data_IF_064101292334
#
_entry.id   IF_064101292334
#
_cell.length_a   1.000
_cell.length_b   1.000
_cell.length_c   1.000
_cell.angle_alpha   90.00
_cell.angle_beta   90.00
_cell.angle_gamma   90.00
#
_symmetry.space_group_name_H-M   'P 1'
#
loop_
_entity.id
_entity.type
_entity.pdbx_description
1 polymer ?
#
# COMPACT_ATOMS: atom_id res chain seq x y z
N UNK A 1 30.24 -33.32 -34.15
CA UNK A 1 31.69 -32.04 -33.53
C UNK A 1 30.99 -30.83 -33.69
N UNK A 2 30.93 -29.75 -33.02
CA UNK A 2 30.10 -28.58 -32.31
C UNK A 2 28.88 -29.20 -31.33
N UNK A 3 29.62 -29.46 -30.13
CA UNK A 3 28.77 -29.08 -28.96
C UNK A 3 29.18 -27.65 -28.67
N UNK A 4 27.89 -26.77 -28.71
CA UNK A 4 27.74 -25.39 -28.07
C UNK A 4 28.19 -25.45 -26.80
N UNK A 5 28.75 -24.48 -26.38
CA UNK A 5 28.55 -24.65 -24.81
C UNK A 5 28.17 -23.33 -24.70
N UNK A 6 27.85 -22.89 -23.41
CA UNK A 6 27.01 -21.48 -22.88
C UNK A 6 25.49 -21.66 -22.64
N UNK A 7 24.74 -22.62 -22.07
CA UNK A 7 23.40 -22.76 -21.49
C UNK A 7 24.05 -22.53 -19.94
N UNK A 8 25.25 -22.34 -19.26
CA UNK A 8 25.54 -21.76 -17.85
C UNK A 8 24.31 -20.96 -17.52
N UNK A 9 23.38 -21.71 -17.27
CA UNK A 9 21.97 -20.84 -16.26
C UNK A 9 22.76 -21.01 -15.03
N UNK A 10 23.13 -19.67 -14.83
CA UNK A 10 23.58 -19.19 -13.29
C UNK A 10 22.57 -19.77 -12.41
N UNK A 11 22.98 -20.66 -12.14
CA UNK A 11 22.31 -20.91 -10.52
C UNK A 11 21.80 -20.16 -9.42
N UNK A 12 20.79 -19.69 -9.29
CA UNK A 12 20.53 -18.07 -8.39
C UNK A 12 21.09 -18.65 -7.01
N UNK A 13 21.95 -17.97 -6.57
CA UNK A 13 22.06 -18.12 -4.78
C UNK A 13 21.09 -18.39 -3.98
N UNK A 14 20.79 -19.40 -3.40
CA UNK A 14 19.69 -19.59 -2.42
C UNK A 14 19.56 -18.20 -1.84
N UNK A 15 18.66 -17.49 -1.34
CA UNK A 15 18.61 -16.66 -0.24
C UNK A 15 19.34 -16.46 0.97
N UNK A 16 19.68 -15.70 1.88
CA UNK A 16 20.13 -15.53 3.34
C UNK A 16 21.61 -16.16 2.51
N UNK A 17 22.18 -16.93 1.82
CA UNK A 17 23.85 -17.12 1.41
C UNK A 17 25.11 -15.89 1.44
N UNK A 18 25.93 -15.90 2.16
CA UNK A 18 26.98 -14.96 1.43
C UNK A 18 26.98 -14.41 -0.17
N UNK A 19 26.77 -15.69 -1.01
CA UNK A 19 27.04 -15.44 -2.43
C UNK A 19 26.11 -14.58 -2.61
N UNK A 20 24.60 -14.77 -2.37
CA UNK A 20 23.47 -14.07 -2.40
C UNK A 20 23.58 -12.88 -2.17
N UNK A 21 23.93 -12.15 -0.76
CA UNK A 21 24.20 -11.12 -0.67
C UNK A 21 25.45 -10.53 -1.28
N UNK A 22 26.01 -11.38 -1.94
CA UNK A 22 27.50 -10.54 -2.92
C UNK A 22 26.82 -10.14 -4.34
N UNK A 23 25.81 -11.12 -4.57
CA UNK A 23 25.30 -10.78 -5.95
C UNK A 23 24.55 -9.84 -5.83
N UNK A 24 23.25 -9.59 -4.52
CA UNK A 24 22.82 -8.52 -4.68
C UNK A 24 23.14 -6.99 -4.49
N UNK A 25 24.68 -6.96 -3.84
CA UNK A 25 25.82 -5.61 -3.85
C UNK A 25 25.83 -5.19 -5.44
N UNK A 26 26.03 -6.78 -6.29
CA UNK A 26 26.67 -6.24 -7.77
C UNK A 26 25.33 -5.90 -8.28
N UNK A 27 24.30 -6.23 -8.00
CA UNK A 27 23.31 -6.03 -9.02
C UNK A 27 22.62 -4.06 -8.51
N UNK A 28 22.71 -4.62 -7.12
CA UNK A 28 22.27 -2.79 -6.49
C UNK A 28 23.46 -1.62 -7.09
N UNK A 29 24.76 -1.66 -6.99
CA UNK A 29 25.23 -0.63 -7.47
C UNK A 29 26.48 -0.21 -6.08
N UNK A 30 25.42 -1.05 -4.80
CA UNK A 30 25.95 -0.34 -3.89
C UNK A 30 26.16 -1.28 -2.50
N UNK A 31 26.89 -0.24 -1.36
CA UNK A 31 27.14 -1.66 -0.35
C UNK A 31 25.82 -2.11 0.43
N UNK A 32 25.59 -3.17 -0.01
CA UNK A 32 23.96 -3.53 0.89
C UNK A 32 24.12 -4.17 2.28
N UNK A 33 23.75 -3.99 3.06
CA UNK A 33 23.85 -4.27 4.30
C UNK A 33 23.12 -5.73 4.79
N UNK A 34 23.18 -6.73 5.65
CA UNK A 34 22.01 -7.78 6.01
C UNK A 34 20.67 -6.97 6.40
N UNK A 35 20.62 -5.79 7.35
CA UNK A 35 19.12 -5.26 7.70
C UNK A 35 18.62 -4.52 6.82
N UNK A 36 19.44 -4.33 5.39
CA UNK A 36 18.44 -3.71 4.44
C UNK A 36 17.85 -4.83 4.01
N UNK A 37 18.43 -6.31 3.73
CA UNK A 37 17.52 -7.21 3.02
C UNK A 37 16.89 -7.86 3.41
N UNK A 38 16.96 -8.25 4.86
CA UNK A 38 16.35 -9.23 5.94
C UNK A 38 14.78 -8.63 5.73
N UNK A 39 13.98 -7.34 5.94
CA UNK A 39 13.17 -6.32 5.45
C UNK A 39 12.34 -6.82 3.85
N UNK A 40 13.31 -7.02 3.24
CA UNK A 40 12.73 -7.74 1.59
C UNK A 40 12.56 -8.96 1.70
N UNK A 41 13.21 -9.82 2.19
CA UNK A 41 13.12 -11.22 2.20
C UNK A 41 12.08 -11.60 2.97
N UNK A 42 11.85 -10.82 4.12
CA UNK A 42 10.65 -11.37 4.75
C UNK A 42 9.23 -10.84 3.76
N UNK A 43 9.24 -9.81 3.37
CA UNK A 43 8.23 -9.06 2.80
C UNK A 43 7.94 -10.33 1.17
N UNK A 44 9.30 -11.13 0.81
CA UNK A 44 9.27 -11.83 -0.29
C UNK A 44 8.25 -13.11 0.47
N UNK A 45 9.14 -13.58 1.36
CA UNK A 45 8.17 -14.88 2.03
C UNK A 45 6.66 -14.71 2.31
N UNK A 46 6.51 -13.66 2.71
CA UNK A 46 5.07 -13.03 3.28
C UNK A 46 4.08 -13.34 1.92
N UNK A 47 4.42 -12.58 1.28
CA UNK A 47 3.07 -12.54 -0.10
C UNK A 47 3.60 -13.80 -1.02
N UNK A 48 4.64 -14.68 -0.61
CA UNK A 48 4.63 -15.67 -1.64
C UNK A 48 5.45 -15.51 -2.88
N UNK A 49 6.01 -14.28 -2.68
CA UNK A 49 6.51 -13.94 -4.02
C UNK A 49 8.16 -15.02 -4.45
N UNK A 50 8.22 -15.16 -5.77
CA UNK A 50 9.79 -15.65 -5.94
C UNK A 50 11.07 -14.56 -5.69
N UNK A 51 11.75 -15.00 -4.75
CA UNK A 51 12.91 -14.70 -4.75
C UNK A 51 14.21 -14.22 -6.14
N UNK A 52 14.50 -13.20 -6.46
CA UNK A 52 15.62 -12.88 -7.60
C UNK A 52 16.37 -12.06 -6.65
N UNK A 53 17.53 -12.11 -7.71
CA UNK A 53 18.77 -11.14 -7.03
C UNK A 53 18.43 -10.17 -7.53
N UNK A 54 17.97 -9.75 -8.67
CA UNK A 54 18.16 -8.40 -9.76
C UNK A 54 16.31 -7.77 -8.90
N UNK A 55 15.55 -8.04 -8.26
CA UNK A 55 14.52 -7.79 -7.82
C UNK A 55 14.16 -7.55 -6.27
N UNK A 56 15.31 -8.17 -5.70
CA UNK A 56 16.01 -7.96 -3.94
C UNK A 56 16.73 -6.62 -4.03
N UNK A 57 17.66 -6.50 -5.16
CA UNK A 57 18.45 -5.18 -5.40
C UNK A 57 17.69 -4.06 -6.07
N UNK A 58 16.57 -4.25 -6.57
CA UNK A 58 15.59 -2.90 -6.58
C UNK A 58 15.06 -2.32 -5.94
N UNK A 59 14.41 -3.25 -4.49
CA UNK A 59 13.57 -3.30 -3.77
C UNK A 59 14.37 -2.53 -2.13
N UNK A 60 15.90 -3.34 -2.04
CA UNK A 60 16.54 -2.50 -1.49
C UNK A 60 17.05 -1.16 -1.85
N UNK A 61 17.20 -0.96 -2.99
CA UNK A 61 17.15 0.60 -3.53
C UNK A 61 15.97 0.95 -3.06
N UNK A 62 14.93 1.03 -3.73
CA UNK A 62 13.82 1.81 -3.51
C UNK A 62 13.65 2.32 -2.43
N UNK A 63 13.82 1.21 -0.77
CA UNK A 63 13.85 1.37 -0.02
C UNK A 63 15.14 2.35 0.52
N UNK A 64 16.35 2.50 0.17
CA UNK A 64 17.29 3.27 0.54
C UNK A 64 17.39 4.79 1.04
N UNK A 65 17.96 5.29 1.71
CA UNK A 65 17.93 6.80 2.00
C UNK A 65 18.32 7.81 3.16
N UNK A 66 17.76 8.69 3.33
CA UNK A 66 17.99 9.08 5.05
C UNK A 66 16.74 9.25 5.91
N UNK A 67 16.80 8.49 7.10
CA UNK A 67 15.92 8.79 8.00
C UNK A 67 15.77 9.33 9.14
N UNK A 68 14.65 10.02 9.35
CA UNK A 68 14.40 10.82 10.34
C UNK A 68 14.22 9.88 11.55
N UNK A 69 14.01 10.87 13.05
CA UNK A 69 14.28 10.53 14.20
C UNK A 69 13.25 9.90 14.19
N UNK A 70 11.90 10.00 13.68
CA UNK A 70 10.33 8.84 14.23
C UNK A 70 10.84 7.84 13.37
N UNK A 71 10.92 7.67 12.30
CA UNK A 71 11.62 6.27 11.85
C UNK A 71 12.93 5.35 12.54
N UNK A 72 14.07 6.20 13.35
CA UNK A 72 14.46 5.23 13.65
C UNK A 72 14.08 4.50 15.29
N UNK A 73 13.05 5.07 15.64
CA UNK A 73 12.43 4.43 16.97
C UNK A 73 11.60 3.16 16.13
N UNK A 74 10.94 2.87 15.17
CA UNK A 74 10.69 1.30 14.95
C UNK A 74 11.56 1.37 13.52
N UNK A 75 13.00 0.91 13.10
CA UNK A 75 13.40 1.04 12.13
C UNK A 75 12.80 -0.13 11.66
N UNK A 76 12.83 -1.45 11.61
CA UNK A 76 12.47 -2.22 11.24
C UNK A 76 10.78 -2.64 10.50
N UNK A 77 9.46 -2.06 11.35
CA UNK A 77 8.54 -1.80 10.82
C UNK A 77 8.97 -0.86 9.68
N UNK A 78 9.20 0.46 9.44
CA UNK A 78 9.58 1.07 8.62
C UNK A 78 9.89 0.82 7.38
N UNK A 79 11.47 -0.29 7.60
CA UNK A 79 11.66 -0.23 6.20
C UNK A 79 10.90 -1.96 5.56
N UNK A 80 10.04 -2.78 6.62
CA UNK A 80 9.24 -3.86 5.95
C UNK A 80 7.91 -2.97 5.26
N UNK A 81 7.59 -1.93 5.85
CA UNK A 81 6.86 -1.58 5.07
C UNK A 81 7.43 -0.56 3.62
N UNK A 82 8.31 -0.14 3.54
CA UNK A 82 9.22 -0.04 2.69
C UNK A 82 8.61 -0.91 1.32
N UNK A 83 9.66 -2.35 1.97
CA UNK A 83 9.45 -3.27 1.47
C UNK A 83 8.03 -3.66 0.57
N UNK A 84 7.14 -3.96 1.25
CA UNK A 84 5.71 -4.08 0.61
C UNK A 84 5.49 -3.31 0.10
N UNK A 85 5.25 -1.65 -0.14
CA UNK A 85 5.22 -0.58 -0.90
C UNK A 85 6.03 -0.85 -2.13
N UNK A 86 7.50 -0.85 -2.10
CA UNK A 86 8.10 -1.04 -3.19
C UNK A 86 7.85 -2.62 -4.15
N UNK A 87 7.20 -3.64 -3.39
CA UNK A 87 6.58 -4.58 -3.91
C UNK A 87 5.43 -4.20 -4.82
N UNK A 88 4.59 -3.30 -4.05
CA UNK A 88 3.60 -3.08 -4.76
C UNK A 88 3.66 -1.89 -6.50
N UNK A 89 4.72 -1.99 -6.41
CA UNK A 89 5.16 -0.91 -7.36
C UNK A 89 4.93 1.01 -6.89
N UNK A 90 5.02 0.70 -5.47
CA UNK A 90 4.94 2.39 -5.19
C UNK A 90 6.41 3.03 -4.44
N UNK A 91 6.12 4.40 -4.29
CA UNK A 91 7.19 4.82 -3.32
C UNK A 91 7.50 4.47 -2.42
N UNK A 92 8.69 3.63 -2.15
CA UNK A 92 9.23 3.16 -1.32
C UNK A 92 10.35 4.03 -0.15
N UNK A 93 11.11 4.88 -0.87
CA UNK A 93 12.07 5.34 0.07
C UNK A 93 11.48 6.51 1.36
N UNK A 94 12.17 6.42 2.38
CA UNK A 94 11.65 7.20 3.75
C UNK A 94 10.87 8.74 3.43
N UNK A 95 10.77 9.38 2.77
CA UNK A 95 9.97 10.32 2.54
C UNK A 95 8.15 9.84 2.29
N UNK A 96 8.09 9.22 1.12
CA UNK A 96 7.26 8.65 0.81
C UNK A 96 6.20 8.02 1.78
N UNK A 97 7.07 6.65 2.59
CA UNK A 97 7.31 6.02 3.45
C UNK A 97 6.25 6.99 4.80
N UNK A 98 7.10 8.46 5.03
CA UNK A 98 6.53 8.94 6.15
C UNK A 98 4.83 9.81 5.55
N UNK A 99 5.07 10.15 4.17
CA UNK A 99 3.96 10.81 3.41
C UNK A 99 2.86 9.90 3.38
N UNK A 100 2.85 8.67 3.28
CA UNK A 100 2.02 7.40 3.51
C UNK A 100 1.28 7.34 4.64
N UNK A 101 2.08 7.27 6.20
CA UNK A 101 1.76 7.15 7.33
C UNK A 101 1.10 8.25 7.76
N UNK A 102 1.63 9.62 7.56
CA UNK A 102 0.76 11.32 7.59
C UNK A 102 -0.34 11.00 7.13
N UNK A 103 -0.80 10.25 5.83
CA UNK A 103 -2.52 10.40 4.96
C UNK A 103 -3.05 9.60 6.01
N UNK A 104 -2.68 8.15 6.05
CA UNK A 104 -3.48 7.52 6.86
C UNK A 104 -4.14 7.66 9.05
N UNK A 105 -3.15 8.59 9.16
CA UNK A 105 -2.96 9.61 10.44
C UNK A 105 -4.47 10.45 10.32
N UNK A 106 -4.21 11.29 9.22
CA UNK A 106 -5.22 12.26 8.52
C UNK A 106 -6.67 11.51 7.87
N UNK A 107 -6.91 11.08 8.15
CA UNK A 107 -8.23 9.61 7.38
C UNK A 107 -8.79 9.25 8.69
N UNK A 108 -8.02 9.12 10.14
CA UNK A 108 -8.30 8.58 11.51
C UNK A 108 -8.37 9.33 12.33
N UNK A 109 -7.20 10.28 12.86
CA UNK A 109 -7.37 11.18 13.77
C UNK A 109 -6.22 11.59 14.40
N UNK A 110 -5.45 12.40 14.99
CA UNK A 110 -4.08 13.12 15.45
C UNK A 110 -3.95 12.03 16.57
N UNK A 111 -4.19 12.01 17.22
CA UNK A 111 -4.01 10.92 18.65
C UNK A 111 -3.66 9.42 17.97
N UNK A 112 -3.97 9.17 16.44
CA UNK A 112 -2.92 7.14 16.35
C UNK A 112 -1.87 7.47 16.49
N UNK A 113 -1.24 6.09 17.02
CA UNK A 113 -0.09 5.87 17.56
C UNK A 113 1.14 5.65 16.27
N UNK A 114 2.15 6.30 15.83
CA UNK A 114 2.60 5.64 15.19
C UNK A 114 2.78 3.99 14.56
N UNK A 115 3.12 2.99 15.99
CA UNK A 115 3.24 1.84 15.75
C UNK A 115 2.06 1.22 15.57
N UNK A 116 0.91 1.67 16.06
CA UNK A 116 -0.53 0.79 14.98
C UNK A 116 -0.85 0.95 13.70
N UNK A 117 -0.23 2.89 13.68
CA UNK A 117 -0.57 2.40 11.74
C UNK A 117 0.68 1.95 11.36
N UNK A 118 1.67 1.21 11.61
CA UNK A 118 2.73 0.77 11.14
C UNK A 118 2.29 -0.74 11.08
N UNK A 119 1.55 -1.60 12.03
CA UNK A 119 1.08 -2.67 12.39
C UNK A 119 0.17 -3.17 10.98
N UNK A 120 -1.00 -2.15 11.25
CA UNK A 120 -1.51 -2.77 10.26
C UNK A 120 -1.19 -2.51 9.25
N UNK A 121 -0.47 -1.45 8.58
CA UNK A 121 0.21 -1.40 6.73
C UNK A 121 0.77 -2.33 6.74
N UNK A 122 2.05 -2.55 7.78
CA UNK A 122 2.51 -4.39 7.06
C UNK A 122 1.55 -5.52 7.08
N UNK A 123 0.96 -6.00 8.05
CA UNK A 123 -0.08 -6.71 7.80
C UNK A 123 -0.82 -6.79 6.94
N UNK A 124 -1.61 -5.81 6.50
CA UNK A 124 -1.76 -5.36 5.31
C UNK A 124 -0.97 -5.77 3.94
N UNK A 125 0.26 -5.11 3.70
CA UNK A 125 1.03 -5.60 3.22
C UNK A 125 1.34 -7.41 3.23
N UNK A 126 1.51 -7.79 4.18
CA UNK A 126 1.84 -9.17 3.62
C UNK A 126 0.61 -10.14 3.55
N UNK A 127 -0.89 -9.72 3.69
CA UNK A 127 -1.87 -10.25 3.31
C UNK A 127 -1.85 -9.62 1.87
N UNK A 128 -1.08 -8.89 1.32
CA UNK A 128 -0.92 -8.87 -0.32
C UNK A 128 -2.36 -7.56 -0.29
N UNK A 129 -3.05 -7.04 0.79
CA UNK A 129 -3.89 -6.52 0.22
C UNK A 129 -3.55 -4.65 -0.14
N UNK A 130 -4.28 -3.81 -0.83
CA UNK A 130 -3.90 -2.37 -1.39
C UNK A 130 -3.11 -1.72 -0.29
N UNK A 131 -2.45 -1.21 -0.29
CA UNK A 131 -1.33 -0.38 0.83
C UNK A 131 -1.78 1.02 0.66
N UNK A 132 -3.15 1.10 0.60
CA UNK A 132 -4.02 2.38 0.33
C UNK A 132 -4.48 3.17 1.92
N UNK A 133 -4.20 4.31 1.46
CA UNK A 133 -4.26 5.05 3.11
C UNK A 133 -6.07 4.94 3.73
N UNK A 134 -7.13 4.65 2.80
CA UNK A 134 -8.51 4.63 2.86
C UNK A 134 -8.22 2.96 3.48
N UNK A 135 -8.24 1.86 2.84
CA UNK A 135 -7.98 0.69 3.51
C UNK A 135 -7.47 0.50 5.11
N UNK A 136 -6.06 1.11 4.87
CA UNK A 136 -5.24 1.39 6.30
C UNK A 136 -6.56 2.05 6.91
N UNK A 137 -6.48 3.37 7.13
CA UNK A 137 -7.97 3.95 7.91
C UNK A 137 -8.42 2.97 8.30
N UNK A 138 -9.80 1.84 7.48
CA UNK A 138 -10.55 1.26 7.67
C UNK A 138 -10.23 -0.03 8.86
N UNK A 139 -9.45 -0.61 8.32
CA UNK A 139 -8.86 -1.42 9.27
C UNK A 139 -8.11 -0.36 10.85
N UNK A 140 -7.68 0.11 11.16
CA UNK A 140 -7.18 1.04 12.60
C UNK A 140 -8.74 1.46 12.85
N UNK A 141 -9.45 1.75 12.37
CA UNK A 141 -10.77 2.59 12.70
C UNK A 141 -11.52 1.06 13.43
N UNK A 142 -11.50 0.10 12.50
CA UNK A 142 -12.16 -1.38 13.08
C UNK A 142 -11.56 -1.77 14.62
N UNK A 143 -10.21 -1.60 14.67
CA UNK A 143 -9.64 -1.89 15.65
C UNK A 143 -9.98 -1.25 17.02
N UNK A 144 -10.08 0.18 16.86
CA UNK A 144 -9.90 1.03 17.63
C UNK A 144 -11.54 0.95 18.40
N UNK A 145 -12.54 0.79 17.86
CA UNK A 145 -13.75 0.01 18.14
C UNK A 145 -13.44 -0.89 19.24
N UNK A 146 -12.80 -1.68 18.84
CA UNK A 146 -12.30 -3.26 19.85
C UNK A 146 -11.25 -3.09 21.08
N UNK A 147 -11.04 -1.31 21.44
CA UNK A 147 -10.35 -1.08 22.31
C UNK A 147 -8.99 -1.12 22.37
N UNK A 148 -8.49 -1.56 20.90
CA UNK A 148 -7.20 -0.90 20.70
C UNK A 148 -6.20 -0.24 20.80
N UNK A 149 -6.78 1.42 21.36
CA UNK A 149 -5.79 2.17 21.18
C UNK A 149 -5.16 1.95 22.81
N UNK A 150 -5.37 1.02 23.55
CA UNK A 150 -5.51 0.89 25.29
C UNK A 150 -4.39 -0.88 25.18
N UNK A 151 -4.86 -1.47 24.44
CA UNK A 151 -4.64 -3.02 24.27
C UNK A 151 -3.10 -3.16 23.91
N UNK A 152 -2.48 -4.32 24.60
CA UNK A 152 -0.78 -4.33 24.70
C UNK A 152 -0.71 -5.01 23.32
N UNK A 153 0.60 -4.99 22.55
CA UNK A 153 1.24 -4.99 21.05
C UNK A 153 0.58 -6.64 20.75
N UNK A 154 0.28 -7.73 21.91
CA UNK A 154 0.26 -8.91 21.49
C UNK A 154 -1.02 -9.27 21.36
N UNK A 155 -1.96 -8.47 21.80
CA UNK A 155 -3.16 -8.23 22.07
C UNK A 155 -3.71 -7.54 20.36
N UNK A 156 -2.74 -6.70 19.80
CA UNK A 156 -3.70 -5.68 18.74
C UNK A 156 -2.48 -6.94 17.47
N UNK A 157 -2.00 -7.64 17.66
CA UNK A 157 -1.21 -8.86 16.73
C UNK A 157 -2.00 -9.45 16.79
N UNK A 158 -2.71 -10.35 17.68
CA UNK A 158 -3.69 -11.80 16.98
C UNK A 158 -5.10 -10.65 16.70
N UNK A 159 -5.72 -9.64 16.49
CA UNK A 159 -6.47 -9.08 16.26
C UNK A 159 -5.87 -8.64 14.91
N UNK A 160 -4.96 -8.24 14.27
CA UNK A 160 -4.36 -7.55 13.31
C UNK A 160 -5.23 -8.52 11.75
N UNK A 161 -5.20 -9.16 11.73
CA UNK A 161 -5.36 -10.27 10.75
C UNK A 161 -7.18 -10.18 10.25
N UNK A 162 -7.75 -10.15 11.58
CA UNK A 162 -8.99 -9.97 11.63
C UNK A 162 -9.59 -8.23 11.27
N UNK A 163 -8.84 -7.62 11.48
CA UNK A 163 -8.89 -6.00 10.98
C UNK A 163 -9.04 -5.96 9.80
N UNK A 164 -7.48 -6.86 9.12
CA UNK A 164 -7.49 -7.15 7.38
C UNK A 164 -8.67 -7.10 6.66
N UNK A 165 -9.16 -8.31 7.48
CA UNK A 165 -10.01 -9.17 6.42
C UNK A 165 -11.63 -8.33 6.67
N UNK A 166 -11.85 -7.38 7.70
CA UNK A 166 -12.98 -6.98 8.06
C UNK A 166 -12.92 -5.33 6.70
N UNK A 167 -11.70 -4.95 6.56
CA UNK A 167 -11.45 -3.68 6.03
C UNK A 167 -11.76 -4.22 4.61
N UNK A 168 -11.40 -5.53 3.91
CA UNK A 168 -11.57 -5.97 2.69
C UNK A 168 -13.02 -6.17 2.93
N UNK A 169 -13.66 -6.78 3.54
CA UNK A 169 -15.18 -6.76 3.37
C UNK A 169 -16.27 -5.74 2.89
N UNK A 170 -15.50 -4.60 3.68
CA UNK A 170 -16.40 -3.14 2.71
C UNK A 170 -16.23 -2.78 1.64
N UNK A 171 -14.73 -3.78 0.84
CA UNK A 171 -14.66 -3.21 -0.47
C UNK A 171 -15.30 -4.08 -1.61
N UNK A 172 -15.65 -5.39 -0.82
CA UNK A 172 -16.52 -6.27 -2.14
C UNK A 172 -17.85 -5.30 -2.19
N UNK A 173 -18.43 -4.93 -3.25
CA UNK A 173 -19.61 -4.47 -3.61
C UNK A 173 -20.37 -6.20 -3.83
N UNK A 174 -21.20 -5.74 -2.75
CA UNK A 174 -22.52 -7.20 -2.60
C UNK A 174 -23.16 -7.15 -4.44
N UNK A 175 -22.89 -8.43 -5.01
CA UNK A 175 -23.06 -8.55 -6.18
C UNK A 175 -24.38 -7.89 -6.62
N UNK A 176 -24.74 -7.09 -7.75
CA UNK A 176 -25.86 -6.92 -8.50
C UNK A 176 -27.04 -7.85 -8.16
N UNK A 177 -27.76 -8.16 -7.34
CA UNK A 177 -29.53 -8.68 -7.93
C UNK A 177 -29.88 -7.60 -8.40
N UNK A 178 -29.13 -7.05 -9.88
CA UNK A 178 -30.44 -6.19 -10.50
C UNK A 178 -31.70 -7.51 -11.41
N UNK A 179 -32.74 -8.00 -10.19
CA UNK A 179 -33.67 -8.54 -11.12
C UNK A 179 -34.08 -7.77 -12.37
N UNK A 180 -33.96 -8.17 -13.29
CA UNK A 180 -34.95 -7.39 -14.45
C UNK A 180 -36.14 -7.22 -14.28
N UNK A 181 -36.75 -6.41 -14.31
CA UNK A 181 -38.31 -5.92 -14.76
C UNK A 181 -39.73 -5.97 -14.11
N UNK A 182 -40.59 -5.70 -14.82
CA UNK A 182 -41.01 -4.73 -15.66
C UNK A 182 -42.17 -3.93 -14.92
N UNK A 183 -42.25 -2.57 -15.42
CA UNK A 183 -43.99 -1.71 -15.07
C UNK A 183 -43.48 -0.69 -14.65
N UNK A 184 -43.79 0.28 -15.17
CA UNK A 184 -44.87 1.29 -13.99
C UNK A 184 -44.39 2.94 -15.09
N UNK A 185 -45.08 3.35 -15.54
CA UNK A 185 -45.59 5.10 -16.14
C UNK A 185 -44.38 6.03 -16.14
N UNK A 186 -44.50 6.05 -17.87
CA UNK A 186 -43.77 7.44 -17.82
C UNK A 186 -44.71 8.66 -17.74
N UNK A 187 -44.28 9.22 -17.27
CA UNK A 187 -44.99 11.01 -17.37
C UNK A 187 -44.97 11.86 -18.50
N UNK A 188 -45.92 12.27 -19.41
CA UNK A 188 -45.81 12.68 -20.92
C UNK A 188 -45.13 14.30 -21.05
N UNK A 189 -44.28 14.06 -21.88
CA UNK A 189 -43.63 15.91 -22.34
C UNK A 189 -44.66 17.10 -21.98
N UNK A 190 -45.12 17.72 -21.03
CA UNK A 190 -45.76 19.07 -21.36
C UNK A 190 -44.78 19.98 -22.36
N UNK A 191 -45.40 20.12 -23.68
CA UNK A 191 -44.92 21.29 -24.18
C UNK A 191 -46.07 22.33 -24.50
N UNK A 192 -45.77 23.91 -24.01
CA UNK A 192 -46.05 24.59 -24.55
C UNK A 192 -45.64 26.09 -23.87
N UNK A 193 -45.26 27.17 -24.08
CA UNK A 193 -45.23 27.81 -25.33
C UNK A 193 -44.45 29.09 -25.21
N UNK A 194 -43.36 29.50 -26.22
CA UNK A 194 -42.36 30.33 -26.17
C UNK A 194 -42.75 32.04 -26.67
N UNK A 195 -42.00 32.64 -26.07
CA UNK A 195 -41.97 34.44 -26.31
C UNK A 195 -41.76 35.10 -24.80
N UNK A 196 -40.82 36.20 -24.96
CA UNK A 196 -40.53 36.91 -26.19
C UNK A 196 -39.12 38.12 -25.60
N UNK A 197 -38.83 38.51 -26.93
CA UNK A 197 -38.10 39.36 -27.29
C UNK A 197 -38.13 40.50 -26.01
N UNK A 198 -36.62 40.98 -25.47
CA UNK A 198 -37.23 42.11 -25.06
C UNK A 198 -35.63 43.18 -24.41
N UNK A 199 -34.77 43.18 -25.31
CA UNK A 199 -33.79 44.44 -25.36
C UNK A 199 -33.26 45.08 -24.13
N UNK A 200 -31.72 44.63 -24.49
CA UNK A 200 -30.69 45.52 -23.93
C UNK A 200 -31.25 46.91 -25.16
N UNK A 201 -30.53 47.98 -24.73
CA UNK A 201 -30.07 48.72 -23.68
C UNK A 201 -29.99 50.09 -22.98
N UNK A 202 -28.74 51.08 -22.98
CA UNK A 202 -27.71 50.92 -22.17
C UNK A 202 -27.58 52.91 -21.78
N UNK A 203 -26.65 52.84 -21.19
CA UNK A 203 -25.71 54.11 -21.06
C UNK A 203 -25.80 54.42 -19.48
N UNK A 204 -24.41 54.50 -18.84
CA UNK A 204 -23.84 55.87 -19.10
C UNK A 204 -23.77 57.08 -17.67
N UNK A 205 -22.89 57.22 -17.10
CA UNK A 205 -22.08 58.38 -16.25
C UNK A 205 -21.71 57.86 -14.79
N UNK A 206 -20.74 58.79 -14.18
CA UNK A 206 -19.83 59.40 -14.33
C UNK A 206 -18.44 58.97 -13.90
#
# INVERSE_FOLDING_TARGET
MATGPDARGHEQPAPETPEFLRAVRRAAGWRVSPRHLEPVLEAFRRTRTPVTVERVAELVSAIHGDRSARQRRHPELWRLLGSYLALQGRPAHPEAQRAFIGRCRRLIGAEVNDILLLAVATEAGAAGKPLEARFVARAVRWLLERGAAGADPEQIDELLPQAIEAASRVEAPAGRSQARQPGGRRPTPRRSKPGAHGQRPPRRRR
#
